data_IF_881199326604
#
_entry.id   IF_881199326604
#
_cell.length_a   1.000
_cell.length_b   1.000
_cell.length_c   1.000
_cell.angle_alpha   90.00
_cell.angle_beta   90.00
_cell.angle_gamma   90.00
#
_symmetry.space_group_name_H-M   'P 1'
#
loop_
_entity.id
_entity.type
_entity.pdbx_description
1 polymer ?
#
# COMPACT_ATOMS: atom_id res chain seq x y z
N UNK A 1 -17.45 -15.78 -21.48
CA UNK A 1 -16.54 -14.72 -22.03
C UNK A 1 -17.68 -13.52 -20.55
N UNK A 2 -16.10 -13.65 -19.55
CA UNK A 2 -16.38 -12.96 -18.21
C UNK A 2 -14.94 -12.03 -18.09
N UNK A 3 -15.18 -11.22 -18.19
CA UNK A 3 -13.77 -10.31 -17.79
C UNK A 3 -14.01 -9.77 -16.76
N UNK A 4 -12.77 -10.33 -15.56
CA UNK A 4 -12.78 -10.05 -14.44
C UNK A 4 -12.04 -7.85 -14.11
N UNK A 5 -13.36 -7.53 -14.13
CA UNK A 5 -12.79 -6.01 -13.90
C UNK A 5 -14.01 -5.63 -12.76
N UNK A 6 -13.40 -6.24 -11.12
CA UNK A 6 -13.92 -5.76 -10.10
C UNK A 6 -13.59 -4.57 -10.18
N UNK A 7 -14.52 -3.99 -9.54
CA UNK A 7 -14.10 -2.11 -9.52
C UNK A 7 -13.16 -1.63 -8.64
N UNK A 8 -12.47 -0.97 -8.40
CA UNK A 8 -11.79 -0.22 -7.36
C UNK A 8 -12.11 0.41 -6.01
N UNK A 9 -11.72 -0.19 -5.39
CA UNK A 9 -12.11 0.19 -3.77
C UNK A 9 -11.91 1.59 -3.44
N UNK A 10 -12.78 2.19 -3.92
CA UNK A 10 -12.45 3.93 -3.57
C UNK A 10 -12.47 3.98 -2.12
N UNK A 11 -13.30 3.49 -1.52
CA UNK A 11 -13.50 3.47 0.20
C UNK A 11 -11.93 3.10 0.82
N UNK A 12 -11.02 1.87 0.40
CA UNK A 12 -9.74 1.78 0.72
C UNK A 12 -9.00 3.02 -0.05
N UNK A 13 -8.69 2.97 -0.87
CA UNK A 13 -8.10 4.12 -1.35
C UNK A 13 -8.27 5.52 -1.05
N UNK A 14 -9.28 6.16 -0.46
CA UNK A 14 -9.87 7.31 0.70
C UNK A 14 -8.76 7.23 1.85
N UNK A 15 -8.40 6.06 2.25
CA UNK A 15 -7.84 5.48 3.69
C UNK A 15 -6.63 6.10 4.06
N UNK A 16 -6.17 7.38 3.50
CA UNK A 16 -4.79 8.40 3.66
C UNK A 16 -4.28 7.74 4.79
N UNK A 17 -2.98 8.28 5.00
CA UNK A 17 -2.01 7.90 6.51
C UNK A 17 -2.76 8.53 7.45
N UNK A 18 -2.91 9.76 7.41
CA UNK A 18 -4.01 10.87 8.81
C UNK A 18 -4.97 10.45 8.87
N UNK A 19 -6.21 9.29 7.74
CA UNK A 19 -7.23 9.24 7.97
C UNK A 19 -7.25 7.72 8.95
N UNK A 20 -6.22 6.89 8.67
CA UNK A 20 -5.55 5.86 9.06
C UNK A 20 -5.44 5.91 10.72
N UNK A 21 -4.63 6.67 10.66
CA UNK A 21 -4.28 7.73 12.43
C UNK A 21 -5.08 8.03 13.35
N UNK A 22 -5.78 8.75 12.40
CA UNK A 22 -7.16 9.24 13.18
C UNK A 22 -8.04 7.70 13.82
N UNK A 23 -8.45 7.20 12.91
CA UNK A 23 -9.08 5.80 12.87
C UNK A 23 -8.77 4.79 14.38
N UNK A 24 -7.36 5.37 14.21
CA UNK A 24 -6.53 3.64 14.99
C UNK A 24 -5.50 4.57 15.58
N UNK A 25 -3.98 4.85 15.60
CA UNK A 25 -3.12 5.16 16.05
C UNK A 25 -1.98 5.31 15.43
N UNK A 26 -1.27 6.37 15.02
CA UNK A 26 -0.04 7.02 14.43
C UNK A 26 0.89 5.83 14.51
N UNK A 27 0.73 5.27 15.71
CA UNK A 27 2.06 4.03 15.96
C UNK A 27 1.91 2.58 15.22
N UNK A 28 0.65 2.40 15.21
CA UNK A 28 0.49 1.13 14.51
C UNK A 28 0.27 1.49 12.86
N UNK A 29 0.32 2.84 12.49
CA UNK A 29 0.31 3.06 10.98
C UNK A 29 1.75 3.39 10.31
N UNK A 30 2.37 3.80 11.51
CA UNK A 30 3.79 3.74 11.31
C UNK A 30 4.77 2.41 11.05
N UNK A 31 4.42 1.42 12.12
CA UNK A 31 4.93 -0.03 12.39
C UNK A 31 4.37 -0.45 10.95
N UNK A 32 3.25 -0.70 10.41
CA UNK A 32 2.41 -1.25 9.16
C UNK A 32 3.67 -0.88 7.97
N UNK A 33 3.18 0.58 7.58
CA UNK A 33 4.31 1.06 6.39
C UNK A 33 5.37 0.56 6.33
N UNK A 34 6.39 0.49 7.58
CA UNK A 34 7.88 0.19 7.72
C UNK A 34 7.39 -1.27 7.34
N UNK A 35 6.74 -1.77 7.51
CA UNK A 35 6.65 -3.56 7.40
C UNK A 35 6.33 -3.83 5.99
N UNK A 36 5.67 -3.24 5.25
CA UNK A 36 5.48 -3.10 3.60
C UNK A 36 6.56 -2.37 3.07
N UNK A 37 7.28 -1.25 3.38
CA UNK A 37 8.34 -0.85 2.69
C UNK A 37 10.24 -2.17 3.01
N UNK A 38 9.80 -2.80 4.35
CA UNK A 38 11.17 -3.86 4.29
C UNK A 38 11.07 -4.83 3.69
N UNK A 39 9.66 -5.33 2.79
CA UNK A 39 9.29 -6.13 2.01
C UNK A 39 8.41 -7.48 2.86
N UNK A 40 7.94 -7.04 4.04
CA UNK A 40 6.93 -8.04 4.36
C UNK A 40 5.55 -7.51 3.91
N UNK A 41 5.05 -7.37 2.51
CA UNK A 41 3.37 -6.41 1.93
C UNK A 41 3.54 -7.79 1.93
N UNK A 42 2.01 -8.18 1.91
CA UNK A 42 1.00 -9.42 1.66
C UNK A 42 0.43 -9.73 0.46
N UNK A 43 0.35 -10.79 0.64
CA UNK A 43 -0.28 -10.84 -1.00
C UNK A 43 -1.34 -10.77 -1.21
N UNK A 44 -2.21 -10.05 -2.18
CA UNK A 44 -3.35 -9.33 -1.56
C UNK A 44 -4.02 -9.94 -3.07
N UNK A 45 -4.98 -10.26 -2.39
CA UNK A 45 -6.33 -11.25 -3.46
C UNK A 45 -7.80 -10.39 -2.99
N UNK A 46 -8.28 -10.20 -4.10
CA UNK A 46 -9.31 -9.00 -4.36
C UNK A 46 -10.73 -9.82 -5.43
N UNK A 47 -11.47 -10.39 -4.46
CA UNK A 47 -12.62 -11.10 -4.83
C UNK A 47 -13.53 -10.21 -5.61
N UNK A 48 -14.59 -10.83 -6.57
CA UNK A 48 -15.21 -10.28 -7.57
C UNK A 48 -16.42 -9.65 -6.90
N UNK A 49 -16.57 -9.88 -5.65
CA UNK A 49 -17.47 -9.10 -4.90
C UNK A 49 -17.04 -8.19 -4.16
N UNK A 50 -16.25 -7.78 -4.29
CA UNK A 50 -15.26 -6.59 -3.76
C UNK A 50 -14.33 -6.78 -2.39
N UNK A 51 -14.31 -8.43 -1.62
CA UNK A 51 -13.76 -8.42 -0.61
C UNK A 51 -12.37 -8.33 -1.06
N UNK A 52 -11.34 -8.26 0.06
CA UNK A 52 -10.09 -7.99 -0.10
C UNK A 52 -9.49 -8.90 1.01
N UNK A 53 -8.60 -10.27 0.63
CA UNK A 53 -7.80 -10.87 1.75
C UNK A 53 -6.23 -10.62 1.34
N UNK A 54 -5.71 -10.08 2.55
CA UNK A 54 -4.55 -10.14 2.74
C UNK A 54 -3.69 -11.37 3.16
N UNK A 55 -2.89 -12.04 2.94
CA UNK A 55 -2.22 -13.46 2.97
C UNK A 55 -0.71 -12.71 4.02
N UNK A 56 -0.22 -12.99 4.96
CA UNK A 56 1.01 -12.61 5.36
C UNK A 56 2.00 -13.74 5.41
N UNK A 57 2.37 -14.50 4.41
CA UNK A 57 2.92 -15.33 3.85
C UNK A 57 2.60 -16.40 5.46
N UNK A 58 1.30 -16.65 5.54
CA UNK A 58 0.71 -17.83 6.58
C UNK A 58 1.19 -17.29 7.98
N UNK A 59 1.93 -16.11 8.47
CA UNK A 59 1.70 -15.34 9.82
C UNK A 59 0.46 -14.92 10.20
N UNK A 60 -0.61 -14.40 9.09
CA UNK A 60 -1.87 -13.89 9.77
C UNK A 60 -2.51 -13.73 8.12
N UNK A 61 -3.65 -14.15 8.20
CA UNK A 61 -4.58 -13.61 7.07
C UNK A 61 -5.46 -12.55 7.59
N UNK A 62 -5.77 -11.23 6.98
CA UNK A 62 -6.27 -9.91 7.38
C UNK A 62 -7.45 -10.09 5.87
N UNK A 63 -8.89 -9.99 6.04
CA UNK A 63 -9.49 -9.29 5.20
C UNK A 63 -10.39 -8.11 5.40
N UNK A 64 -11.23 -7.63 4.66
CA UNK A 64 -11.90 -6.41 4.60
C UNK A 64 -12.92 -6.74 3.76
N UNK A 65 -14.44 -6.97 4.24
CA UNK A 65 -15.82 -6.89 3.48
C UNK A 65 -15.44 -5.97 2.82
N UNK A 66 -16.33 -5.76 1.48
CA UNK A 66 -16.84 -4.87 0.59
C UNK A 66 -17.40 -3.56 1.19
N UNK A 67 -17.26 -2.52 1.19
CA UNK A 67 -18.40 -1.02 1.54
C UNK A 67 -18.46 -0.81 2.84
N UNK A 68 -17.19 -2.32 4.06
CA UNK A 68 -16.83 -1.90 5.26
C UNK A 68 -15.50 -1.30 5.87
N UNK A 69 -16.01 0.07 6.21
CA UNK A 69 -14.98 0.65 6.79
C UNK A 69 -13.67 -0.32 7.67
N UNK A 70 -12.57 0.26 7.99
CA UNK A 70 -11.18 -0.67 8.72
C UNK A 70 -11.72 -1.64 10.07
N UNK A 71 -12.98 -0.94 10.60
CA UNK A 71 -13.26 -1.67 11.70
C UNK A 71 -14.22 -2.86 12.09
N UNK A 72 -14.66 -3.17 10.46
CA UNK A 72 -15.17 -4.37 10.25
C UNK A 72 -14.16 -5.23 9.93
N UNK A 73 -13.75 -5.19 9.23
CA UNK A 73 -11.54 -6.00 9.04
C UNK A 73 -11.70 -6.68 9.81
N UNK A 74 -11.55 -8.33 9.49
CA UNK A 74 -11.00 -9.53 10.15
C UNK A 74 -9.53 -9.73 9.73
N UNK A 75 -8.98 -10.23 11.26
CA UNK A 75 -7.77 -10.53 10.95
C UNK A 75 -7.36 -11.56 12.42
N UNK A 76 -6.99 -12.90 11.55
CA UNK A 76 -6.75 -13.82 12.15
C UNK A 76 -5.18 -14.17 13.31
N UNK A 77 -4.46 -12.69 13.54
CA UNK A 77 -3.59 -12.46 14.32
C UNK A 77 -4.20 -12.47 15.92
N UNK A 78 -5.11 -12.53 16.42
CA UNK A 78 -5.72 -12.41 17.28
C UNK A 78 -6.13 -11.13 18.37
N UNK A 79 -6.23 -10.05 17.09
CA UNK A 79 -6.37 -8.70 17.99
C UNK A 79 -7.77 -8.98 17.43
N UNK A 80 -8.62 -7.88 18.97
CA UNK A 80 -9.73 -7.82 19.05
C UNK A 80 -10.18 -6.60 18.13
N UNK A 81 -9.72 -5.57 17.47
CA UNK A 81 -9.99 -4.58 16.46
C UNK A 81 -9.12 -4.62 15.35
N UNK A 82 -9.11 -3.39 14.94
CA UNK A 82 -8.15 -2.83 14.28
C UNK A 82 -6.60 -2.92 14.35
N UNK A 83 -5.87 -3.86 13.87
CA UNK A 83 -4.56 -4.20 13.54
C UNK A 83 -3.40 -3.48 12.57
N UNK A 84 -1.87 -3.79 13.00
CA UNK A 84 -1.03 -3.46 12.16
C UNK A 84 -1.17 -4.48 10.51
N UNK A 85 -1.70 -5.32 10.96
CA UNK A 85 -2.14 -6.74 9.51
C UNK A 85 -3.01 -5.68 8.32
N UNK A 86 -4.32 -5.26 9.16
CA UNK A 86 -5.44 -4.72 8.74
C UNK A 86 -5.00 -3.12 7.80
N UNK A 87 -4.24 -2.44 8.77
CA UNK A 87 -3.21 -1.27 8.31
C UNK A 87 -2.77 -1.48 6.85
N UNK A 88 -1.91 -2.73 7.38
CA UNK A 88 -1.11 -3.15 6.07
C UNK A 88 -1.52 -3.92 4.91
N UNK A 89 -2.48 -4.59 5.37
CA UNK A 89 -3.77 -4.70 3.85
C UNK A 89 -4.23 -3.55 2.84
N UNK A 90 -4.38 -2.37 3.54
CA UNK A 90 -4.95 -1.35 2.96
C UNK A 90 -3.56 -0.17 2.31
N UNK A 91 -2.73 -0.16 3.14
CA UNK A 91 -1.55 0.42 2.28
C UNK A 91 -0.59 -0.25 1.17
N UNK A 92 -0.84 -1.78 1.60
CA UNK A 92 -0.26 -2.40 0.33
C UNK A 92 -1.43 -2.59 -0.92
N UNK A 93 -2.96 -2.40 -0.54
CA UNK A 93 -3.71 -2.18 -1.69
C UNK A 93 -3.59 -1.05 -2.44
N UNK A 94 -3.37 0.07 -1.65
CA UNK A 94 -3.27 1.55 -2.10
C UNK A 94 -2.02 1.51 -3.20
N UNK A 95 -0.99 1.03 -2.54
CA UNK A 95 0.40 0.46 -3.85
C UNK A 95 0.07 -0.55 -5.02
N UNK A 96 -0.49 -1.31 -4.67
CA UNK A 96 -1.03 -2.14 -5.93
C UNK A 96 -2.24 -1.31 -7.31
N UNK A 97 -2.63 -0.63 -6.28
CA UNK A 97 -3.97 0.02 -7.07
C UNK A 97 -3.44 1.29 -7.80
N UNK A 98 -2.54 1.95 -6.98
CA UNK A 98 -1.53 3.01 -7.79
C UNK A 98 -0.70 2.82 -8.97
N UNK A 99 -0.47 1.18 -8.98
CA UNK A 99 0.91 0.57 -9.92
C UNK A 99 -0.06 0.33 -11.19
N UNK A 100 -1.43 -0.54 -11.19
CA UNK A 100 -2.60 -0.49 -11.69
C UNK A 100 -3.00 0.67 -12.23
N UNK A 101 -3.10 1.72 -11.58
CA UNK A 101 -4.23 2.71 -12.16
C UNK A 101 -2.78 3.49 -13.07
N UNK A 102 -1.64 2.76 -13.19
CA UNK A 102 -0.85 3.66 -14.63
C UNK A 102 -0.60 2.54 -15.57
N UNK A 103 -1.73 2.26 -15.98
CA UNK A 103 -1.76 1.83 -17.38
C UNK A 103 -1.66 2.87 -18.18
N UNK A 104 -0.57 3.43 -18.15
CA UNK A 104 0.04 4.69 -19.10
C UNK A 104 1.19 5.35 -18.95
N UNK A 105 2.20 4.21 -19.57
CA UNK A 105 3.72 4.41 -19.65
C UNK A 105 4.37 3.95 -18.68
N UNK A 106 5.50 2.78 -18.62
CA UNK A 106 6.02 2.41 -17.74
C UNK A 106 7.58 4.12 -17.57
N UNK A 107 7.47 4.27 -16.79
CA UNK A 107 8.16 5.05 -16.04
C UNK A 107 9.67 4.12 -15.96
N UNK A 108 10.62 3.94 -16.26
CA UNK A 108 11.90 3.34 -16.90
C UNK A 108 12.30 4.22 -15.31
N UNK A 109 13.80 3.65 -14.44
CA UNK A 109 14.24 3.54 -13.01
C UNK A 109 15.35 4.91 -13.58
N UNK A 110 15.00 6.34 -13.94
CA UNK A 110 15.67 6.91 -13.99
C UNK A 110 16.26 6.90 -12.06
N UNK A 111 18.10 6.35 -12.53
CA UNK A 111 18.56 6.75 -11.32
C UNK A 111 19.30 7.98 -11.30
N UNK A 112 19.49 8.54 -10.26
CA UNK A 112 19.46 9.98 -9.93
C UNK A 112 21.31 10.10 -10.35
N UNK A 113 21.19 10.81 -11.80
CA UNK A 113 22.33 11.24 -11.62
C UNK A 113 23.03 12.19 -10.93
N UNK A 114 24.32 11.70 -10.49
CA UNK A 114 25.05 12.76 -9.82
C UNK A 114 25.32 14.24 -10.09
N UNK A 115 25.82 15.49 -9.31
CA UNK A 115 25.59 16.52 -9.81
C UNK A 115 26.96 16.38 -10.43
N UNK A 116 27.09 16.95 -12.02
CA UNK A 116 28.61 17.49 -12.59
C UNK A 116 28.84 18.84 -11.57
N UNK A 117 30.24 19.07 -11.18
CA UNK A 117 30.61 19.92 -10.62
C UNK A 117 31.06 20.66 -12.19
N UNK A 118 30.85 21.96 -12.29
CA UNK A 118 31.28 22.74 -13.44
C UNK A 118 31.76 24.14 -12.71
N UNK A 119 33.21 24.62 -13.59
CA UNK A 119 34.07 25.89 -13.81
C UNK A 119 35.47 26.26 -12.42
N UNK A 120 36.16 26.86 -13.19
CA UNK A 120 36.51 27.44 -14.49
C UNK A 120 37.73 27.18 -14.55
N UNK A 121 38.77 28.37 -15.76
CA UNK A 121 39.73 28.07 -16.47
C UNK A 121 40.78 28.74 -15.52
N UNK A 122 42.24 28.25 -15.69
CA UNK A 122 43.18 29.63 -15.57
C UNK A 122 44.33 29.22 -16.69
N UNK A 123 44.62 30.52 -16.99
CA UNK A 123 45.83 31.85 -17.92
C UNK A 123 44.92 32.90 -17.78
N UNK A 124 45.41 33.84 -17.74
CA UNK A 124 47.38 34.15 -18.60
C UNK A 124 47.95 34.50 -17.33
N UNK A 125 49.45 34.87 -17.14
CA UNK A 125 50.56 35.28 -18.74
C UNK A 125 51.63 35.23 -18.26
#
# INVERSE_FOLDING_TARGET
MTAPSGRPRADLLALTHDTLAALTNRGLVKRASKDIDAGRAPVLTVSEDGRVRADYAGAAVAELPPGAGLDNGSCGCGATGVCRHLIGLVLAYQRTASAHGTTGTPAVPVAPAAPATTAAPITPA
#
